data_IF_047796993663
#
_entry.id   IF_047796993663
#
_cell.length_a   1.000
_cell.length_b   1.000
_cell.length_c   1.000
_cell.angle_alpha   90.00
_cell.angle_beta   90.00
_cell.angle_gamma   90.00
#
_symmetry.space_group_name_H-M   'P 1'
#
loop_
_entity.id
_entity.type
_entity.pdbx_description
1 polymer ?
#
# COMPACT_ATOMS: atom_id res chain seq x y z
N UNK A 1 0.32 33.81 15.80
CA UNK A 1 0.04 35.71 16.15
C UNK A 1 -1.57 35.06 16.31
N UNK A 2 -2.15 34.66 17.59
CA UNK A 2 -3.92 34.64 18.10
C UNK A 2 -3.83 35.64 18.80
N UNK A 3 -4.40 36.23 18.39
CA UNK A 3 -5.12 37.19 19.35
C UNK A 3 -5.98 37.31 20.41
N UNK A 4 -5.39 37.14 21.69
CA UNK A 4 -6.24 36.35 22.81
C UNK A 4 -7.86 37.89 22.91
N UNK A 5 -8.77 37.56 22.63
CA UNK A 5 -10.00 38.52 22.64
C UNK A 5 -10.80 38.51 23.93
N UNK A 6 -10.28 39.14 25.11
CA UNK A 6 -11.28 39.28 26.10
C UNK A 6 -12.34 39.81 25.79
N UNK A 7 -13.32 39.17 26.44
CA UNK A 7 -15.22 39.73 26.92
C UNK A 7 -14.95 41.17 27.37
N UNK A 8 -15.27 42.60 26.85
CA UNK A 8 -15.52 43.66 27.50
C UNK A 8 -17.36 43.38 28.45
N UNK A 9 -16.88 43.63 29.50
CA UNK A 9 -17.65 44.17 30.21
C UNK A 9 -18.73 44.93 30.07
N UNK A 10 -20.37 44.58 30.48
CA UNK A 10 -21.21 45.74 30.19
C UNK A 10 -21.18 46.94 30.78
N UNK A 11 -21.92 47.87 30.34
CA UNK A 11 -21.95 49.60 30.77
C UNK A 11 -22.45 49.50 31.97
N UNK A 12 -22.34 49.81 32.97
CA UNK A 12 -23.31 49.88 34.17
C UNK A 12 -24.14 51.14 33.44
N UNK A 13 -25.40 51.11 33.37
CA UNK A 13 -25.90 52.03 33.39
C UNK A 13 -27.06 52.69 34.47
N UNK A 14 -26.47 52.98 35.40
CA UNK A 14 -27.10 54.24 36.21
C UNK A 14 -27.93 55.01 35.83
N UNK A 15 -29.16 54.63 36.61
CA UNK A 15 -30.71 55.53 36.45
C UNK A 15 -30.95 55.85 36.53
N UNK A 16 -31.34 57.18 36.49
CA UNK A 16 -31.66 58.11 36.83
C UNK A 16 -32.35 58.62 37.74
N UNK A 17 -31.73 59.39 38.68
CA UNK A 17 -32.29 59.83 39.89
C UNK A 17 -33.50 60.30 39.49
N UNK A 18 -34.70 60.20 40.16
CA UNK A 18 -36.08 61.26 39.74
C UNK A 18 -36.75 60.79 41.50
N UNK A 19 -37.81 62.07 41.69
CA UNK A 19 -36.98 62.70 42.17
C UNK A 19 -37.66 62.96 43.80
N UNK A 20 -37.30 63.31 44.88
CA UNK A 20 -37.76 63.85 45.93
C UNK A 20 -39.35 64.21 46.25
N UNK A 21 -39.91 63.17 46.41
CA UNK A 21 -41.39 63.30 46.89
C UNK A 21 -41.14 65.13 47.83
N UNK A 22 -41.98 65.70 47.47
CA UNK A 22 -41.83 66.87 48.25
C UNK A 22 -43.03 66.96 49.20
N UNK A 23 -43.15 66.83 49.65
CA UNK A 23 -44.69 66.96 50.93
C UNK A 23 -45.02 68.40 50.99
N UNK A 24 -45.79 68.84 49.61
CA UNK A 24 -46.34 69.70 49.87
C UNK A 24 -47.77 70.63 50.79
N UNK A 25 -47.57 71.25 51.50
CA UNK A 25 -48.50 71.91 52.59
C UNK A 25 -49.60 72.69 51.83
N UNK A 26 -50.60 72.16 51.63
CA UNK A 26 -52.11 72.70 51.40
C UNK A 26 -53.59 72.73 52.53
N UNK A 27 -52.86 73.76 53.02
CA UNK A 27 -54.24 75.01 53.42
C UNK A 27 -55.38 74.45 53.13
N UNK A 28 -55.89 74.59 54.80
CA UNK A 28 -57.78 75.07 54.74
C UNK A 28 -57.54 75.60 56.26
N UNK A 29 -57.85 76.65 56.25
CA UNK A 29 -58.67 78.25 55.71
C UNK A 29 -59.11 78.66 57.60
N UNK A 30 -59.29 79.51 57.39
CA UNK A 30 -59.69 80.66 58.40
C UNK A 30 -61.15 80.44 59.14
N UNK A 31 -60.38 80.52 60.77
CA UNK A 31 -61.45 80.77 61.64
C UNK A 31 -61.10 82.31 62.35
N UNK A 32 -61.33 83.40 62.39
CA UNK A 32 -61.30 84.36 62.89
C UNK A 32 -62.05 84.32 64.37
N UNK A 33 -61.82 84.38 65.29
CA UNK A 33 -62.05 85.10 66.54
C UNK A 33 -61.35 85.77 66.77
N UNK A 34 -61.67 87.40 67.20
CA UNK A 34 -61.44 88.66 68.06
C UNK A 34 -61.63 87.89 69.40
N UNK A 35 -60.62 88.41 69.84
CA UNK A 35 -60.17 88.89 71.58
C UNK A 35 -60.76 87.80 72.76
N UNK A 36 -59.96 87.80 73.64
CA UNK A 36 -59.57 88.62 74.39
C UNK A 36 -58.69 88.19 76.10
N UNK A 37 -57.82 89.66 76.53
CA UNK A 37 -57.22 89.23 77.50
C UNK A 37 -56.29 87.91 78.14
N UNK A 38 -55.20 88.05 78.56
CA UNK A 38 -54.53 87.38 79.12
C UNK A 38 -55.30 87.24 80.84
N UNK A 39 -55.39 86.36 80.90
CA UNK A 39 -56.50 85.38 82.52
C UNK A 39 -55.73 84.36 82.38
N UNK A 40 -54.35 83.81 83.20
CA UNK A 40 -54.31 83.70 83.79
C UNK A 40 -55.08 82.49 84.73
N UNK A 41 -56.18 82.23 84.17
CA UNK A 41 -56.48 81.10 84.96
C UNK A 41 -56.91 79.81 84.29
N UNK A 42 -56.30 78.42 84.78
CA UNK A 42 -56.00 76.78 84.10
C UNK A 42 -57.62 76.73 83.92
N UNK A 43 -57.49 76.38 82.54
CA UNK A 43 -58.90 75.96 81.57
C UNK A 43 -59.40 75.03 82.79
N UNK A 44 -60.74 75.41 83.55
CA UNK A 44 -61.30 74.12 84.46
C UNK A 44 -62.42 73.37 82.83
N UNK A 45 -61.47 72.12 82.97
CA UNK A 45 -61.68 71.22 81.98
C UNK A 45 -62.72 70.77 82.19
N UNK A 46 -63.95 70.71 81.65
CA UNK A 46 -65.78 70.02 82.03
C UNK A 46 -65.07 68.47 82.34
N UNK A 47 -65.63 67.63 82.57
CA UNK A 47 -65.41 66.33 83.16
C UNK A 47 -65.79 65.78 81.44
N UNK A 48 -66.54 65.80 80.54
CA UNK A 48 -66.81 65.23 79.29
C UNK A 48 -65.46 65.85 78.67
N UNK A 49 -65.49 66.56 78.76
CA UNK A 49 -64.34 67.49 78.12
C UNK A 49 -62.47 66.37 78.32
N UNK A 50 -62.33 66.18 79.46
CA UNK A 50 -61.84 65.22 80.19
C UNK A 50 -62.10 64.07 79.72
N UNK A 51 -62.34 63.31 79.80
CA UNK A 51 -63.17 62.15 79.01
C UNK A 51 -62.29 61.83 77.54
N UNK A 52 -63.37 63.30 76.49
CA UNK A 52 -62.76 63.26 75.03
C UNK A 52 -61.44 63.12 75.25
N UNK A 53 -61.09 64.21 76.08
CA UNK A 53 -59.46 64.31 75.87
C UNK A 53 -58.49 62.68 75.71
N UNK A 54 -58.73 62.64 77.06
CA UNK A 54 -58.44 60.74 77.57
C UNK A 54 -58.30 59.64 76.18
N UNK A 55 -59.69 59.43 75.81
CA UNK A 55 -60.43 58.84 74.34
C UNK A 55 -59.08 59.31 73.74
N UNK A 56 -58.84 60.73 73.38
CA UNK A 56 -58.21 61.06 72.16
C UNK A 56 -56.89 60.46 72.48
N UNK A 57 -56.15 60.53 73.19
CA UNK A 57 -54.66 60.11 73.61
C UNK A 57 -54.41 58.96 73.82
N UNK A 58 -55.70 58.02 73.92
CA UNK A 58 -55.77 56.34 73.81
C UNK A 58 -55.67 56.51 72.15
N UNK A 59 -56.56 56.38 71.37
CA UNK A 59 -56.38 56.85 69.97
C UNK A 59 -55.67 57.25 69.42
N UNK A 60 -54.50 58.19 69.83
CA UNK A 60 -53.61 59.03 69.53
C UNK A 60 -51.82 57.18 70.10
N UNK A 61 -52.40 57.27 71.06
CA UNK A 61 -51.02 56.16 71.32
C UNK A 61 -51.32 54.71 70.74
N UNK A 62 -52.29 54.45 69.81
CA UNK A 62 -52.90 53.37 69.38
C UNK A 62 -52.37 53.34 67.75
N UNK A 63 -52.77 54.73 67.24
CA UNK A 63 -52.04 55.09 66.27
C UNK A 63 -50.48 55.45 66.08
N UNK A 64 -50.14 55.90 67.16
CA UNK A 64 -48.80 55.76 67.07
C UNK A 64 -48.03 54.38 67.18
N UNK A 65 -48.49 53.28 68.03
CA UNK A 65 -48.08 52.00 67.85
C UNK A 65 -48.37 51.11 66.40
N UNK A 66 -49.80 51.65 65.63
CA UNK A 66 -50.32 50.85 64.52
C UNK A 66 -49.03 51.91 63.36
N UNK A 67 -48.75 52.88 63.20
CA UNK A 67 -47.75 53.21 62.66
C UNK A 67 -46.58 53.01 62.35
N UNK A 68 -45.67 52.69 64.01
CA UNK A 68 -44.64 52.08 64.37
C UNK A 68 -44.60 50.27 63.41
N UNK A 69 -46.32 49.57 63.94
CA UNK A 69 -45.79 48.76 62.94
C UNK A 69 -46.15 48.52 61.38
N UNK A 70 -46.40 49.19 60.96
CA UNK A 70 -46.69 49.70 59.75
C UNK A 70 -45.30 50.05 58.82
N UNK A 71 -45.00 51.03 59.74
CA UNK A 71 -43.42 50.92 59.15
C UNK A 71 -42.27 49.83 59.08
N UNK A 72 -42.27 49.05 60.50
CA UNK A 72 -41.80 47.66 60.51
C UNK A 72 -42.69 46.49 59.32
N UNK A 73 -43.44 46.43 58.85
CA UNK A 73 -43.95 45.77 57.81
C UNK A 73 -43.46 46.19 56.48
N UNK A 74 -43.36 47.49 56.13
CA UNK A 74 -42.94 48.41 54.95
C UNK A 74 -41.43 47.78 54.71
N UNK A 75 -40.82 47.75 55.53
CA UNK A 75 -39.32 47.50 56.14
C UNK A 75 -39.27 46.04 55.61
N UNK A 76 -40.00 44.80 56.27
CA UNK A 76 -40.58 43.58 55.54
C UNK A 76 -40.37 43.37 54.32
N UNK A 77 -41.25 44.06 53.34
CA UNK A 77 -41.90 44.21 52.58
C UNK A 77 -40.57 44.42 51.25
N UNK A 78 -40.29 45.36 51.97
CA UNK A 78 -39.30 45.97 50.85
C UNK A 78 -37.94 44.87 50.97
N UNK A 79 -37.55 44.14 52.18
CA UNK A 79 -36.56 43.01 51.98
C UNK A 79 -37.26 41.90 51.20
N UNK A 80 -38.19 41.62 51.02
CA UNK A 80 -39.18 40.64 50.69
C UNK A 80 -39.00 41.12 49.07
N UNK A 81 -39.34 41.66 48.60
CA UNK A 81 -38.92 42.40 47.30
C UNK A 81 -38.19 42.49 46.81
N UNK A 82 -36.97 42.73 47.56
CA UNK A 82 -35.28 42.72 47.09
C UNK A 82 -34.97 41.12 46.85
N UNK A 83 -35.50 40.06 47.88
CA UNK A 83 -34.85 38.64 47.75
C UNK A 83 -35.55 38.30 46.59
N UNK A 84 -37.77 38.49 46.11
CA UNK A 84 -37.76 38.23 45.24
C UNK A 84 -37.29 38.44 43.94
N UNK A 85 -36.68 39.76 43.89
CA UNK A 85 -35.77 40.34 42.84
C UNK A 85 -34.16 39.61 42.47
N UNK A 86 -33.82 39.22 43.33
CA UNK A 86 -32.90 38.00 43.50
C UNK A 86 -33.31 36.81 43.06
N UNK A 87 -34.31 36.13 43.83
CA UNK A 87 -34.76 34.70 43.15
C UNK A 87 -34.75 34.84 41.65
N UNK A 88 -35.99 35.73 41.36
CA UNK A 88 -36.24 36.18 39.88
C UNK A 88 -35.14 35.92 39.01
N UNK A 89 -34.07 36.57 39.62
CA UNK A 89 -32.84 36.61 38.83
C UNK A 89 -32.16 35.49 38.79
N UNK A 90 -31.76 34.62 39.83
CA UNK A 90 -31.41 33.35 39.53
C UNK A 90 -31.76 32.46 39.18
N UNK A 91 -33.31 31.87 39.00
CA UNK A 91 -34.41 31.33 38.22
C UNK A 91 -33.94 31.38 36.53
N UNK A 92 -34.14 32.96 36.69
CA UNK A 92 -33.80 33.47 34.87
C UNK A 92 -32.61 32.97 34.51
N UNK A 93 -31.19 32.94 35.09
CA UNK A 93 -29.62 32.24 34.98
C UNK A 93 -29.98 30.46 34.87
N UNK A 94 -30.92 29.88 35.56
CA UNK A 94 -30.88 28.44 35.93
C UNK A 94 -31.45 27.89 34.96
N UNK A 95 -32.27 28.73 33.84
CA UNK A 95 -33.04 28.72 32.93
C UNK A 95 -32.33 28.60 31.60
N UNK A 96 -31.05 30.03 31.69
CA UNK A 96 -30.21 29.32 30.43
C UNK A 96 -29.40 28.34 30.77
N UNK A 97 -28.52 28.48 31.97
CA UNK A 97 -27.71 27.34 31.65
C UNK A 97 -28.54 25.81 31.43
N UNK A 98 -30.20 25.60 32.06
CA UNK A 98 -30.59 24.28 31.45
C UNK A 98 -30.73 24.18 30.32
N UNK A 99 -30.99 25.13 29.36
CA UNK A 99 -31.30 25.19 27.58
C UNK A 99 -29.56 24.49 27.13
N UNK A 100 -28.67 25.57 28.05
CA UNK A 100 -27.56 25.08 27.37
C UNK A 100 -26.63 24.03 27.43
N UNK A 101 -26.96 23.76 29.01
CA UNK A 101 -27.01 21.84 29.19
C UNK A 101 -28.05 21.16 28.24
N UNK A 102 -28.78 21.45 27.83
CA UNK A 102 -29.85 20.66 27.26
C UNK A 102 -29.31 20.48 25.29
N UNK A 103 -28.72 21.85 24.89
CA UNK A 103 -28.54 21.76 23.78
C UNK A 103 -26.85 21.09 23.99
N UNK A 104 -26.12 21.27 24.37
CA UNK A 104 -24.70 20.33 24.97
C UNK A 104 -25.09 18.71 24.90
N UNK A 105 -25.91 18.53 25.33
CA UNK A 105 -26.26 16.83 25.78
C UNK A 105 -26.97 16.91 23.90
N UNK A 106 -27.47 17.31 23.30
CA UNK A 106 -28.20 17.06 22.05
C UNK A 106 -26.86 16.74 21.59
N UNK A 107 -26.05 17.45 20.75
CA UNK A 107 -25.23 17.56 20.23
C UNK A 107 -24.65 16.59 19.98
N UNK A 108 -23.55 16.53 21.93
CA UNK A 108 -22.60 15.24 21.90
C UNK A 108 -23.50 14.20 21.61
N UNK A 109 -24.60 13.37 22.01
CA UNK A 109 -25.82 12.72 21.66
C UNK A 109 -25.31 12.48 19.97
N UNK A 110 -25.72 13.61 19.07
CA UNK A 110 -25.85 13.49 17.88
C UNK A 110 -24.81 12.84 17.38
N UNK A 111 -23.50 13.53 17.77
CA UNK A 111 -22.21 13.48 17.28
C UNK A 111 -21.44 12.14 17.75
N UNK A 112 -22.36 11.34 18.66
CA UNK A 112 -22.11 9.82 19.27
C UNK A 112 -22.56 9.07 18.61
N UNK A 113 -23.55 9.39 18.04
CA UNK A 113 -25.04 8.64 17.23
C UNK A 113 -23.87 8.38 15.64
N UNK A 114 -23.61 9.49 15.15
CA UNK A 114 -22.85 9.74 13.60
C UNK A 114 -21.45 8.58 14.12
N UNK A 115 -20.66 8.53 15.31
CA UNK A 115 -19.70 7.41 15.28
C UNK A 115 -20.01 6.13 15.65
N UNK A 116 -21.33 5.73 16.09
CA UNK A 116 -22.08 4.75 15.82
C UNK A 116 -22.13 4.58 14.38
N UNK A 117 -22.76 4.75 13.87
CA UNK A 117 -23.14 4.87 12.49
C UNK A 117 -22.06 4.65 11.39
N UNK A 118 -21.18 5.04 11.63
CA UNK A 118 -19.89 5.19 11.26
C UNK A 118 -19.06 3.94 11.61
N UNK A 119 -19.29 3.20 12.96
CA UNK A 119 -18.65 1.82 13.27
C UNK A 119 -19.27 0.57 13.09
N UNK A 120 -20.62 0.64 12.55
CA UNK A 120 -21.42 0.04 12.57
C UNK A 120 -21.43 -0.21 10.87
N UNK A 121 -21.16 0.70 10.13
CA UNK A 121 -20.83 0.60 8.44
C UNK A 121 -19.60 -0.09 8.70
N UNK A 122 -18.90 0.17 9.14
CA UNK A 122 -17.15 -0.46 8.77
C UNK A 122 -17.66 -1.82 9.43
N UNK A 123 -18.13 -2.23 10.36
CA UNK A 123 -18.13 -3.69 10.75
C UNK A 123 -19.10 -4.55 9.54
N UNK A 124 -20.27 -3.85 9.06
CA UNK A 124 -21.09 -4.30 8.13
C UNK A 124 -20.25 -4.43 6.66
N UNK A 125 -19.67 -3.58 6.28
CA UNK A 125 -18.73 -3.69 5.30
C UNK A 125 -17.81 -4.88 4.92
N UNK A 126 -17.10 -5.13 6.05
CA UNK A 126 -16.24 -6.19 6.87
C UNK A 126 -16.89 -7.74 6.75
N UNK A 127 -17.99 -7.62 6.89
CA UNK A 127 -18.53 -8.78 7.31
C UNK A 127 -19.03 -8.91 5.88
N UNK A 128 -19.50 -8.30 5.38
CA UNK A 128 -19.50 -8.68 3.82
C UNK A 128 -18.39 -8.91 2.80
N UNK A 129 -17.20 -8.25 2.69
CA UNK A 129 -15.90 -8.51 2.45
C UNK A 129 -15.44 -9.89 2.81
N UNK A 130 -15.91 -10.68 4.00
CA UNK A 130 -15.38 -11.78 4.82
C UNK A 130 -16.30 -12.98 4.22
N UNK A 131 -17.54 -12.78 3.69
CA UNK A 131 -18.42 -13.27 3.09
C UNK A 131 -18.15 -13.70 1.77
N UNK A 132 -17.33 -13.00 0.87
CA UNK A 132 -16.85 -13.62 -0.38
C UNK A 132 -17.35 -11.76 -1.24
N UNK A 133 -17.50 -10.78 -1.01
CA UNK A 133 -18.50 -9.87 -1.53
C UNK A 133 -17.04 -9.04 -2.32
N UNK A 134 -17.28 -8.27 -3.40
CA UNK A 134 -16.46 -7.43 -3.96
C UNK A 134 -16.32 -6.05 -2.57
N UNK A 135 -15.48 -5.27 -3.09
CA UNK A 135 -15.18 -3.81 -2.38
C UNK A 135 -16.17 -3.50 -2.53
N UNK A 136 -16.65 -3.44 -4.21
CA UNK A 136 -17.64 -2.21 -4.59
C UNK A 136 -19.19 -2.85 -3.53
N UNK A 137 -19.33 -4.06 -3.74
CA UNK A 137 -20.61 -4.86 -3.07
C UNK A 137 -20.81 -4.99 -1.96
N UNK A 138 -19.26 -4.60 -1.05
CA UNK A 138 -19.40 -5.01 0.22
C UNK A 138 -19.67 -3.67 1.12
N UNK A 139 -19.55 -2.27 0.65
CA UNK A 139 -20.06 -0.74 0.58
C UNK A 139 -21.20 -0.74 0.40
N UNK A 140 -21.64 -0.92 -1.05
CA UNK A 140 -23.13 -1.08 -1.37
C UNK A 140 -24.12 -1.80 -0.62
N UNK A 141 -23.40 -3.04 0.56
CA UNK A 141 -24.28 -3.51 1.35
C UNK A 141 -24.23 -3.10 2.58
N UNK A 142 -23.15 -2.20 3.12
CA UNK A 142 -22.74 -1.22 4.31
C UNK A 142 -23.80 -0.36 4.20
N UNK A 143 -24.04 0.83 3.39
CA UNK A 143 -24.80 1.42 2.77
C UNK A 143 -26.57 1.20 2.81
N UNK A 144 -26.85 0.10 2.62
CA UNK A 144 -28.35 -0.11 2.47
C UNK A 144 -28.70 -0.94 4.07
N UNK A 145 -27.97 -1.37 4.68
CA UNK A 145 -27.86 -2.20 5.75
C UNK A 145 -27.65 -1.45 7.48
N UNK A 146 -26.98 -0.68 7.04
CA UNK A 146 -26.27 -0.11 8.37
C UNK A 146 -27.24 0.73 9.64
N UNK A 147 -28.08 1.32 8.92
CA UNK A 147 -29.29 2.24 9.13
C UNK A 147 -30.38 1.30 10.07
N UNK A 148 -30.63 0.21 9.45
CA UNK A 148 -31.42 -0.73 9.69
C UNK A 148 -31.05 -2.00 11.04
N UNK A 149 -29.47 -2.14 10.87
CA UNK A 149 -28.57 -2.79 11.61
C UNK A 149 -28.74 -1.92 13.22
N UNK A 150 -28.34 -0.85 12.61
CA UNK A 150 -28.34 0.61 14.02
C UNK A 150 -29.57 0.60 14.77
N UNK A 151 -30.84 0.72 14.31
CA UNK A 151 -31.78 1.04 14.72
C UNK A 151 -32.58 -0.79 15.34
N UNK A 152 -32.15 -1.18 15.38
CA UNK A 152 -32.72 -3.10 15.28
C UNK A 152 -31.83 -3.26 16.99
N UNK A 153 -30.44 -2.85 16.71
CA UNK A 153 -29.59 -3.21 17.97
C UNK A 153 -29.78 -2.23 19.43
N UNK A 154 -30.33 -1.12 18.72
CA UNK A 154 -30.45 0.13 19.64
C UNK A 154 -32.53 -0.65 20.14
N UNK A 155 -32.62 -1.09 19.40
CA UNK A 155 -34.20 -1.45 19.72
C UNK A 155 -33.95 -2.31 20.76
N UNK A 156 -32.97 -3.51 20.46
CA UNK A 156 -32.80 -4.68 21.28
C UNK A 156 -32.08 -4.65 22.74
N UNK A 157 -31.22 -3.54 23.13
CA UNK A 157 -30.77 -2.66 24.07
C UNK A 157 -31.24 -2.16 24.62
N UNK A 158 -32.36 -1.48 24.32
CA UNK A 158 -33.30 -0.70 25.01
C UNK A 158 -34.02 -1.54 25.60
N UNK A 159 -34.81 -2.38 24.84
CA UNK A 159 -35.99 -3.68 25.84
C UNK A 159 -34.97 -4.75 26.63
N UNK A 160 -33.96 -4.74 26.62
CA UNK A 160 -32.91 -5.70 27.82
C UNK A 160 -32.63 -4.68 28.85
N UNK A 161 -32.90 -3.32 28.42
CA UNK A 161 -32.14 -2.37 29.69
C UNK A 161 -33.68 -1.72 30.55
N UNK A 162 -34.76 -2.02 30.20
CA UNK A 162 -36.16 -1.31 30.55
C UNK A 162 -37.46 -2.11 29.77
N UNK A 163 -37.58 -3.77 30.22
CA UNK A 163 -38.55 -4.46 29.69
C UNK A 163 -40.19 -3.57 29.51
N UNK A 164 -40.47 -2.97 30.70
CA UNK A 164 -41.66 -1.80 31.19
C UNK A 164 -41.29 -1.20 30.28
N UNK A 165 -40.83 -0.29 29.68
CA UNK A 165 -40.42 1.04 29.08
C UNK A 165 -41.04 0.50 27.37
N UNK A 166 -42.61 0.34 27.61
CA UNK A 166 -43.23 0.72 26.00
C UNK A 166 -43.22 1.79 25.66
N UNK A 167 -42.37 2.56 24.91
CA UNK A 167 -42.29 3.89 24.01
C UNK A 167 -42.28 5.30 24.63
N UNK A 168 -41.09 6.05 24.49
CA UNK A 168 -40.95 7.66 24.15
C UNK A 168 -40.29 7.68 24.31
N UNK A 169 -39.39 7.66 22.80
CA UNK A 169 -38.67 8.97 22.57
C UNK A 169 -37.29 8.75 22.28
N UNK A 170 -36.27 8.64 23.66
CA UNK A 170 -34.84 8.90 23.55
C UNK A 170 -34.12 7.41 23.77
N UNK A 171 -33.36 6.91 23.54
CA UNK A 171 -31.95 5.99 23.84
C UNK A 171 -31.49 6.98 24.65
N UNK A 172 -31.80 6.60 25.71
CA UNK A 172 -30.81 5.97 27.15
C UNK A 172 -29.29 6.07 26.85
N UNK A 173 -28.22 7.56 27.62
CA UNK A 173 -26.81 7.17 27.03
C UNK A 173 -26.36 5.71 27.75
N UNK A 174 -26.14 5.22 28.64
CA UNK A 174 -26.41 3.83 29.22
C UNK A 174 -26.80 2.62 28.15
N UNK A 175 -27.11 3.09 26.70
CA UNK A 175 -28.07 1.80 25.85
C UNK A 175 -26.98 1.99 24.86
N UNK A 176 -26.45 3.44 24.33
CA UNK A 176 -25.74 4.06 23.18
C UNK A 176 -24.18 3.71 24.12
N UNK A 177 -23.82 3.64 25.24
CA UNK A 177 -22.70 2.88 25.79
C UNK A 177 -22.64 2.01 25.29
N UNK A 178 -23.42 1.05 25.84
CA UNK A 178 -23.14 -0.37 25.34
C UNK A 178 -22.91 -0.91 23.89
N UNK A 179 -24.30 -0.65 23.18
CA UNK A 179 -23.84 -0.66 21.43
C UNK A 179 -22.58 -0.28 21.55
N UNK A 180 -22.20 0.98 21.76
CA UNK A 180 -20.41 1.17 20.94
C UNK A 180 -19.41 0.48 21.68
N UNK A 181 -19.86 0.14 22.79
CA UNK A 181 -18.53 -1.17 23.71
C UNK A 181 -18.65 -2.58 22.16
N UNK A 182 -19.79 -2.94 22.53
CA UNK A 182 -20.41 -4.14 21.46
C UNK A 182 -19.64 -3.82 19.97
N UNK A 183 -19.97 -2.34 19.14
CA UNK A 183 -19.02 -2.60 18.26
C UNK A 183 -17.43 -2.14 17.95
N UNK A 184 -17.45 -1.42 19.09
CA UNK A 184 -15.60 -1.39 19.39
C UNK A 184 -15.43 -2.95 19.34
N UNK A 185 -15.88 -3.89 20.30
CA UNK A 185 -15.21 -5.28 20.00
C UNK A 185 -15.29 -5.72 18.98
N UNK A 186 -16.21 -5.60 18.30
CA UNK A 186 -16.18 -6.37 16.76
C UNK A 186 -15.34 -5.96 15.84
N UNK A 187 -15.05 -4.75 15.65
CA UNK A 187 -13.81 -3.40 15.05
C UNK A 187 -12.64 -3.90 15.80
N UNK A 188 -12.36 -4.54 16.82
CA UNK A 188 -11.32 -4.38 17.18
C UNK A 188 -10.55 -6.33 17.01
N UNK A 189 -11.86 -6.98 17.37
CA UNK A 189 -11.66 -8.37 16.70
C UNK A 189 -11.21 -8.38 15.23
N UNK A 190 -11.41 -7.27 14.51
CA UNK A 190 -11.36 -7.25 12.41
C UNK A 190 -10.22 -6.99 12.61
N UNK A 191 -9.43 -5.86 13.35
CA UNK A 191 -8.57 -5.24 13.60
C UNK A 191 -7.24 -6.36 13.66
N UNK A 192 -7.56 -7.59 14.38
CA UNK A 192 -6.48 -8.63 15.11
C UNK A 192 -6.47 -9.79 13.75
N UNK A 193 -7.86 -9.83 13.18
CA UNK A 193 -7.40 -10.89 12.62
C UNK A 193 -6.72 -10.55 11.03
N UNK A 194 -6.78 -8.79 10.61
CA UNK A 194 -5.92 -8.45 10.02
C UNK A 194 -4.83 -7.95 9.92
N UNK A 195 -4.31 -8.10 11.37
CA UNK A 195 -2.80 -8.05 11.66
C UNK A 195 -1.95 -9.34 11.73
N UNK A 196 -3.05 -10.42 12.15
CA UNK A 196 -2.65 -11.97 11.60
C UNK A 196 -2.40 -12.40 10.11
N UNK A 197 -3.31 -12.10 9.78
CA UNK A 197 -3.20 -12.34 8.16
C UNK A 197 -2.19 -11.34 7.16
N UNK A 198 -1.53 -10.10 7.93
CA UNK A 198 -0.59 -9.38 7.41
C UNK A 198 0.47 -10.41 7.90
N UNK A 199 1.10 -10.87 8.88
CA UNK A 199 1.98 -11.63 9.24
C UNK A 199 2.72 -12.70 8.59
N UNK A 200 0.82 -13.31 8.21
CA UNK A 200 1.02 -14.36 7.41
C UNK A 200 1.76 -14.45 6.29
N UNK A 201 1.12 -13.34 5.65
CA UNK A 201 1.35 -12.84 3.94
C UNK A 201 2.81 -12.42 4.19
N UNK A 202 3.32 -11.83 5.14
CA UNK A 202 4.78 -11.05 5.22
C UNK A 202 5.93 -12.68 5.41
N UNK A 203 5.35 -13.16 6.24
CA UNK A 203 6.08 -14.92 6.25
C UNK A 203 6.27 -15.19 4.94
N UNK A 204 5.13 -15.35 4.34
CA UNK A 204 5.10 -16.34 3.13
C UNK A 204 6.22 -15.52 2.10
N UNK A 205 5.71 -14.14 1.76
CA UNK A 205 6.68 -13.30 0.68
C UNK A 205 8.31 -13.72 1.34
N UNK A 206 8.41 -13.61 2.80
CA UNK A 206 10.31 -13.66 2.82
C UNK A 206 10.67 -15.75 2.63
N UNK A 207 9.62 -16.29 2.73
CA UNK A 207 9.81 -17.69 2.04
C UNK A 207 9.58 -18.25 0.31
N UNK A 208 8.74 -16.91 -0.28
CA UNK A 208 9.59 -16.96 -1.21
C UNK A 208 10.51 -16.37 -1.86
N UNK A 209 10.78 -15.47 -1.49
CA UNK A 209 12.14 -14.59 -1.96
C UNK A 209 13.12 -15.37 -1.14
N UNK A 210 13.57 -16.14 -0.31
CA UNK A 210 14.16 -17.43 -0.04
C UNK A 210 14.37 -18.81 -0.88
N UNK A 211 13.65 -18.55 -1.51
CA UNK A 211 13.29 -20.06 -2.79
C UNK A 211 13.95 -19.37 -4.37
N UNK A 212 13.41 -18.13 -4.07
CA UNK A 212 13.85 -17.29 -5.42
C UNK A 212 15.25 -17.13 -5.57
N UNK A 213 15.89 -16.89 -4.05
CA UNK A 213 17.39 -17.18 -4.48
C UNK A 213 17.98 -17.89 -4.25
N UNK A 214 17.48 -19.04 -3.70
CA UNK A 214 18.33 -20.25 -3.88
C UNK A 214 17.89 -20.70 -4.99
N UNK A 215 16.93 -20.45 -5.87
CA UNK A 215 16.65 -21.15 -7.42
C UNK A 215 17.84 -20.23 -8.22
N UNK A 216 18.03 -18.83 -8.06
CA UNK A 216 18.96 -17.97 -8.94
C UNK A 216 20.49 -18.20 -8.73
N UNK A 217 21.20 -19.12 -7.58
CA UNK A 217 22.40 -19.69 -6.76
C UNK A 217 22.36 -21.14 -7.69
N UNK A 218 21.62 -21.63 -8.16
CA UNK A 218 21.56 -22.98 -8.39
C UNK A 218 21.80 -22.67 -9.71
N UNK A 219 20.83 -22.05 -10.45
CA UNK A 219 20.87 -21.36 -11.87
C UNK A 219 22.19 -21.56 -12.46
N UNK A 220 23.24 -19.87 -11.63
CA UNK A 220 24.29 -19.59 -11.72
C UNK A 220 25.67 -20.85 -11.67
N UNK A 221 25.52 -22.04 -11.03
CA UNK A 221 26.02 -23.20 -10.86
C UNK A 221 25.77 -23.60 -12.00
N UNK A 222 24.72 -24.22 -12.14
CA UNK A 222 24.33 -25.06 -13.80
C UNK A 222 25.13 -23.94 -14.77
N UNK A 223 25.10 -22.59 -15.26
CA UNK A 223 25.05 -22.51 -16.28
C UNK A 223 26.80 -21.91 -16.15
N UNK A 224 27.65 -21.80 -14.93
CA UNK A 224 28.84 -22.20 -14.78
C UNK A 224 29.59 -23.37 -15.26
N UNK A 225 28.95 -24.41 -14.66
CA UNK A 225 29.37 -26.19 -14.97
C UNK A 225 28.96 -25.96 -16.79
N UNK A 226 28.11 -25.41 -17.84
CA UNK A 226 27.86 -25.29 -19.01
C UNK A 226 29.14 -24.55 -19.61
N UNK A 227 29.30 -23.57 -18.94
CA UNK A 227 30.23 -23.18 -19.62
C UNK A 227 31.41 -23.52 -19.72
N UNK A 228 31.75 -23.96 -18.54
CA UNK A 228 32.86 -24.56 -17.71
C UNK A 228 33.10 -25.80 -19.39
N UNK A 229 32.12 -27.10 -19.40
CA UNK A 229 32.11 -27.82 -20.98
C UNK A 229 32.40 -27.15 -21.74
N UNK A 230 31.31 -26.58 -21.99
CA UNK A 230 31.48 -25.72 -23.57
C UNK A 230 33.19 -24.95 -23.81
N UNK A 231 33.89 -24.23 -22.95
CA UNK A 231 35.37 -24.14 -23.09
C UNK A 231 36.13 -25.74 -22.99
N UNK A 232 35.84 -26.72 -22.52
CA UNK A 232 36.44 -27.62 -22.84
C UNK A 232 36.38 -28.16 -23.99
N UNK A 233 35.06 -28.53 -24.84
CA UNK A 233 34.31 -29.18 -25.97
C UNK A 233 35.36 -27.86 -27.15
N UNK A 234 35.36 -26.64 -27.12
CA UNK A 234 35.94 -25.42 -27.92
C UNK A 234 37.40 -26.11 -28.08
N UNK A 235 38.12 -26.57 -26.84
CA UNK A 235 39.92 -26.77 -26.89
C UNK A 235 40.17 -28.28 -27.29
N UNK A 236 38.74 -28.93 -27.32
CA UNK A 236 39.37 -30.64 -28.28
C UNK A 236 38.98 -30.25 -29.38
N UNK A 237 37.74 -29.63 -30.05
CA UNK A 237 37.18 -29.21 -31.30
C UNK A 237 38.76 -28.68 -31.97
N UNK A 238 39.38 -27.55 -31.01
CA UNK A 238 40.95 -27.05 -31.69
C UNK A 238 42.31 -27.95 -31.61
N UNK A 239 42.04 -29.21 -30.95
CA UNK A 239 43.34 -30.21 -30.63
C UNK A 239 42.54 -31.35 -32.02
N UNK A 240 41.70 -31.48 -32.23
CA UNK A 240 41.22 -32.37 -33.02
C UNK A 240 41.36 -31.30 -34.83
N UNK A 241 40.80 -30.11 -34.79
CA UNK A 241 41.23 -29.78 -35.91
C UNK A 241 43.08 -29.58 -36.30
N UNK A 242 43.65 -28.98 -35.32
CA UNK A 242 45.17 -29.44 -35.38
C UNK A 242 45.31 -30.69 -35.77
N UNK A 243 45.56 -31.79 -35.30
CA UNK A 243 45.28 -33.20 -35.69
C UNK A 243 45.29 -33.78 -36.74
N UNK A 244 43.68 -32.94 -37.57
CA UNK A 244 42.91 -33.03 -38.95
C UNK A 244 44.67 -32.63 -39.68
N UNK A 245 44.46 -31.18 -39.98
CA UNK A 245 45.49 -30.91 -40.38
C UNK A 245 47.06 -31.24 -40.53
N UNK A 246 47.25 -31.36 -39.49
CA UNK A 246 49.02 -32.70 -39.58
C UNK A 246 48.32 -33.99 -40.75
N UNK A 247 47.48 -34.64 -40.39
CA UNK A 247 47.16 -35.99 -41.09
C UNK A 247 47.03 -35.54 -42.55
N UNK A 248 46.35 -34.78 -42.74
CA UNK A 248 46.31 -33.74 -44.21
C UNK A 248 47.80 -33.82 -44.98
N UNK A 249 48.64 -33.10 -44.35
CA UNK A 249 49.83 -32.68 -44.69
C UNK A 249 50.82 -34.32 -44.70
N UNK A 250 50.88 -35.09 -44.02
CA UNK A 250 51.04 -36.20 -44.02
C UNK A 250 50.84 -37.67 -45.14
N UNK A 251 49.73 -37.00 -45.50
CA UNK A 251 48.83 -37.92 -46.80
C UNK A 251 49.38 -36.73 -47.66
N UNK A 252 49.67 -35.81 -48.01
CA UNK A 252 49.79 -35.23 -49.39
C UNK A 252 51.33 -35.69 -49.68
N UNK A 253 52.00 -35.58 -48.30
CA UNK A 253 54.05 -35.97 -48.38
C UNK A 253 53.71 -37.18 -48.98
N UNK A 254 53.05 -37.96 -48.32
CA UNK A 254 53.00 -39.80 -48.63
C UNK A 254 52.66 -39.89 -50.38
N UNK A 255 51.28 -39.57 -50.62
CA UNK A 255 50.70 -38.82 -51.80
C UNK A 255 52.21 -38.39 -53.18
N UNK A 256 52.90 -37.63 -52.85
CA UNK A 256 54.05 -36.96 -53.37
C UNK A 256 55.35 -38.05 -53.42
N UNK A 257 55.53 -39.45 -52.46
CA UNK A 257 56.47 -40.35 -52.23
C UNK A 257 56.10 -41.17 -53.44
N UNK A 258 54.76 -41.32 -53.34
CA UNK A 258 54.09 -42.43 -54.15
C UNK A 258 54.33 -41.83 -55.54
N UNK A 259 53.94 -40.97 -56.12
CA UNK A 259 54.07 -39.91 -57.32
C UNK A 259 55.91 -40.31 -57.81
N UNK A 260 56.53 -40.22 -56.80
CA UNK A 260 57.89 -39.91 -57.16
C UNK A 260 58.31 -41.45 -57.49
N UNK A 261 58.46 -42.37 -56.26
CA UNK A 261 58.04 -43.55 -56.68
C UNK A 261 57.58 -44.58 -57.96
N UNK A 262 56.86 -44.11 -58.40
CA UNK A 262 55.83 -44.13 -59.69
C UNK A 262 56.81 -43.66 -60.89
N UNK A 263 57.34 -42.45 -61.01
CA UNK A 263 57.71 -42.06 -62.16
C UNK A 263 59.29 -42.74 -62.23
N UNK A 264 59.85 -42.85 -60.64
CA UNK A 264 61.11 -44.03 -60.99
C UNK A 264 61.22 -45.52 -61.67
N UNK A 265 59.80 -45.78 -60.96
CA UNK A 265 59.80 -47.02 -61.41
C UNK A 265 59.03 -47.04 -63.19
N UNK A 266 58.54 -46.01 -63.75
CA UNK A 266 58.38 -45.67 -65.12
C UNK A 266 59.92 -45.32 -65.93
N UNK A 267 60.34 -44.73 -65.71
CA UNK A 267 61.51 -44.48 -65.83
C UNK A 267 62.99 -45.68 -65.75
N UNK A 268 63.30 -46.79 -64.81
CA UNK A 268 63.62 -47.68 -64.90
C UNK A 268 62.76 -49.11 -65.79
N UNK A 269 61.40 -48.98 -65.84
CA UNK A 269 61.14 -49.90 -67.18
C UNK A 269 61.30 -49.18 -68.31
N UNK A 270 61.26 -48.07 -68.75
CA UNK A 270 61.68 -47.23 -69.86
C UNK A 270 63.09 -47.48 -70.13
N UNK A 271 63.84 -47.19 -69.36
CA UNK A 271 65.78 -47.74 -69.77
C UNK A 271 65.55 -48.85 -69.70
N UNK A 272 65.08 -50.12 -69.07
CA UNK A 272 65.00 -51.68 -69.66
C UNK A 272 64.87 -51.88 -70.74
N UNK A 273 63.38 -51.18 -70.88
CA UNK A 273 62.93 -51.00 -72.59
C UNK A 273 64.21 -50.62 -73.73
N UNK A 274 64.84 -49.72 -73.20
CA UNK A 274 65.54 -49.18 -73.94
C UNK A 274 66.68 -49.97 -74.13
N UNK A 275 67.30 -50.91 -73.66
CA UNK A 275 68.29 -51.78 -72.82
C UNK A 275 68.06 -53.08 -74.13
N UNK A 276 66.62 -53.22 -73.54
CA UNK A 276 66.21 -54.62 -74.87
C UNK A 276 66.31 -54.16 -76.12
N UNK A 277 66.25 -53.44 -76.35
CA UNK A 277 65.74 -52.39 -77.77
C UNK A 277 67.43 -52.52 -78.13
N UNK A 278 68.24 -51.87 -77.64
CA UNK A 278 69.74 -51.86 -77.93
C UNK A 278 70.26 -53.43 -78.20
N UNK A 279 69.44 -54.36 -77.07
CA UNK A 279 70.38 -55.66 -77.06
C UNK A 279 69.68 -56.18 -78.72
N UNK A 280 68.16 -56.18 -79.09
CA UNK A 280 67.88 -56.53 -79.80
C UNK A 280 68.56 -55.73 -81.51
N UNK A 281 68.81 -54.69 -81.23
CA UNK A 281 69.78 -53.90 -82.10
C UNK A 281 70.87 -54.34 -82.74
N UNK A 282 71.61 -54.53 -81.71
CA UNK A 282 73.36 -55.54 -81.53
C UNK A 282 73.15 -56.79 -82.15
N UNK A 283 71.99 -58.00 -81.73
CA UNK A 283 71.93 -59.19 -82.10
C UNK A 283 71.44 -58.88 -83.85
N UNK A 284 70.68 -58.07 -83.90
CA UNK A 284 70.69 -58.06 -85.59
C UNK A 284 71.82 -57.02 -86.44
N UNK A 285 72.63 -56.66 -85.84
CA UNK A 285 74.16 -56.47 -86.02
C UNK A 285 74.99 -57.34 -86.59
N UNK A 286 75.08 -58.44 -85.86
CA UNK A 286 75.74 -59.51 -85.17
C UNK A 286 75.08 -60.58 -86.32
N UNK A 287 73.75 -60.65 -86.43
CA UNK A 287 72.87 -61.73 -87.30
C UNK A 287 73.76 -61.39 -88.80
N UNK A 288 73.91 -59.87 -89.01
CA UNK A 288 73.86 -59.36 -90.44
C UNK A 288 75.33 -59.56 -90.54
N UNK A 289 76.49 -59.17 -89.62
CA UNK A 289 77.64 -59.62 -89.89
C UNK A 289 77.80 -60.88 -90.54
N UNK A 290 77.20 -62.18 -89.06
CA UNK A 290 77.74 -63.29 -89.71
C UNK A 290 77.07 -63.89 -91.11
N UNK A 291 75.66 -62.83 -91.76
CA UNK A 291 75.72 -63.12 -93.30
C UNK A 291 76.23 -62.75 -93.91
N UNK A 292 77.18 -61.69 -93.72
CA UNK A 292 77.63 -61.14 -94.50
C UNK A 292 79.70 -62.13 -94.53
N UNK A 293 79.97 -62.47 -93.25
CA UNK A 293 80.42 -63.44 -93.56
C UNK A 293 80.72 -64.25 -94.17
N UNK A 294 79.11 -64.80 -93.80
CA UNK A 294 79.11 -66.37 -94.37
C UNK A 294 78.98 -66.59 -96.44
N UNK A 295 78.63 -65.17 -96.81
CA UNK A 295 78.81 -64.82 -97.47
C UNK A 295 80.06 -64.34 -98.57
N UNK A 296 80.47 -63.82 -97.94
CA UNK A 296 82.38 -63.50 -98.16
C UNK A 296 83.32 -65.02 -98.46
N UNK A 297 83.14 -65.65 -97.30
CA UNK A 297 83.60 -67.35 -97.06
C UNK A 297 83.09 -68.18 -98.56
N UNK A 298 81.54 -68.12 -98.73
CA UNK A 298 81.08 -68.65 -99.68
C UNK A 298 81.92 -68.25 -101.10
N UNK A 299 82.07 -66.93 -100.85
CA UNK A 299 82.30 -66.12 -102.46
C UNK A 299 83.99 -67.07 -102.85
N UNK A 300 84.79 -66.66 -101.49
CA UNK A 300 85.81 -67.05 -101.44
C UNK A 300 86.43 -68.80 -101.65
N UNK A 301 85.92 -69.26 -100.71
CA UNK A 301 86.67 -71.03 -100.94
C UNK A 301 85.31 -71.50 -101.24
N UNK A 302 84.28 -71.17 -101.91
CA UNK A 302 83.22 -72.33 -102.67
C UNK A 302 82.06 -72.83 -101.90
N UNK A 303 82.33 -72.95 -100.48
CA UNK A 303 81.87 -73.63 -99.64
C UNK A 303 81.64 -72.86 -98.14
N UNK A 304 80.57 -73.07 -97.89
CA UNK A 304 80.49 -72.41 -96.34
C UNK A 304 80.46 -73.58 -95.04
N UNK A 305 81.34 -73.57 -94.14
CA UNK A 305 82.23 -73.85 -92.83
C UNK A 305 80.77 -74.62 -92.23
N UNK A 306 80.46 -75.81 -91.66
CA UNK A 306 79.32 -76.24 -91.35
C UNK A 306 79.72 -75.42 -89.75
N UNK A 307 80.19 -75.34 -89.41
CA UNK A 307 79.99 -74.32 -88.19
C UNK A 307 79.47 -72.82 -88.32
N UNK A 308 79.23 -72.33 -89.26
CA UNK A 308 78.17 -70.88 -89.87
C UNK A 308 77.12 -71.68 -90.55
N UNK A 309 76.88 -72.39 -90.80
CA UNK A 309 75.70 -73.47 -91.38
C UNK A 309 74.42 -73.27 -90.35
N UNK A 310 74.41 -73.75 -89.06
CA UNK A 310 73.93 -73.81 -88.16
C UNK A 310 73.52 -72.73 -86.80
N UNK A 311 74.32 -71.33 -87.30
CA UNK A 311 73.92 -70.30 -86.83
C UNK A 311 72.72 -69.90 -87.26
N UNK A 312 71.29 -70.31 -87.40
CA UNK A 312 70.53 -69.31 -87.68
C UNK A 312 69.79 -68.73 -86.19
N UNK A 313 70.66 -67.78 -85.90
CA UNK A 313 69.91 -66.87 -84.72
C UNK A 313 68.33 -66.80 -84.90
N UNK A 314 67.54 -67.63 -84.57
CA UNK A 314 66.05 -66.62 -84.02
C UNK A 314 66.04 -66.04 -83.19
N UNK A 315 65.49 -65.12 -83.64
CA UNK A 315 65.60 -63.75 -82.52
C UNK A 315 64.95 -64.28 -81.33
N UNK A 316 65.35 -64.18 -80.10
CA UNK A 316 64.91 -64.87 -78.71
C UNK A 316 63.98 -63.79 -78.07
N UNK A 317 63.96 -62.42 -78.64
CA UNK A 317 63.07 -61.20 -78.44
C UNK A 317 61.86 -61.14 -79.15
N UNK A 318 60.60 -60.87 -78.93
CA UNK A 318 60.20 -60.67 -79.19
C UNK A 318 59.85 -58.87 -79.57
N UNK A 319 59.41 -58.66 -80.55
CA UNK A 319 59.50 -57.16 -80.09
C UNK A 319 58.02 -56.71 -78.97
N UNK A 320 58.27 -55.34 -78.67
CA UNK A 320 58.15 -54.54 -77.50
C UNK A 320 56.63 -54.64 -77.86
N UNK A 321 55.55 -54.97 -76.65
CA UNK A 321 54.19 -54.73 -77.02
C UNK A 321 53.92 -53.19 -77.65
N UNK A 322 52.56 -53.12 -78.32
CA UNK A 322 52.45 -51.80 -78.32
C UNK A 322 51.93 -50.97 -77.17
N UNK A 323 51.96 -49.60 -77.09
CA UNK A 323 51.49 -49.06 -75.60
C UNK A 323 50.18 -48.98 -75.43
N UNK A 324 49.83 -49.28 -74.22
CA UNK A 324 48.24 -49.35 -73.77
C UNK A 324 48.03 -48.18 -73.40
N UNK A 325 47.39 -47.48 -74.55
CA UNK A 325 46.76 -46.24 -73.73
C UNK A 325 46.06 -47.00 -72.79
N UNK A 326 45.81 -46.20 -71.61
CA UNK A 326 45.10 -45.76 -70.54
C UNK A 326 44.38 -44.77 -70.87
N UNK A 327 42.98 -45.49 -70.93
CA UNK A 327 41.68 -43.90 -70.44
C UNK A 327 41.76 -43.80 -68.65
#
# INVERSE_FOLDING_TARGET
>A
MDESVKPRSPPRHRRARSPSVQISPRHSSMVSSKGMKSVTSVPEITHDEYFRLLRKTDVLGYLVRVNGDLETKEARLESAEMDNAKLSAVQRHLAVEYELVKSQLTETKRVFLDHLAQLTHGCLEEEALQSGHSSEAAIEFADAQSKTRQANDLHRLQRAADPNHFDEGEVGPAVLAKLAKERLTQYGAICRAYRKELRRVETLSYEQESKGAAAHSTEHLYTESIESALTSVQSEKAQLADRMTLVVKQNDALEAQVASLQAELDGRRSHERLLRAQWAQQEQVILHLLTTVKGDIKKRFGFIPPALEHHSFAPQHAPPPPPFSSH
#
